data_IF_637975238886
#
_entry.id   IF_637975238886
#
_cell.length_a   1.000
_cell.length_b   1.000
_cell.length_c   1.000
_cell.angle_alpha   90.00
_cell.angle_beta   90.00
_cell.angle_gamma   90.00
#
_symmetry.space_group_name_H-M   'P 1'
#
loop_
_entity.id
_entity.type
_entity.pdbx_description
1 polymer ?
#
# COMPACT_ATOMS: atom_id res chain seq x y z
N UNK A 1 52.50 -80.43 28.14
CA UNK A 1 50.97 -80.17 28.12
C UNK A 1 51.00 -78.88 28.13
N UNK A 2 51.11 -78.21 29.14
CA UNK A 2 50.91 -76.85 29.62
C UNK A 2 51.09 -76.02 28.81
N UNK A 3 52.11 -75.65 27.87
CA UNK A 3 53.00 -74.89 26.35
C UNK A 3 51.53 -75.05 25.61
N UNK A 4 51.45 -75.97 25.33
CA UNK A 4 50.54 -76.19 24.04
C UNK A 4 49.35 -75.72 23.80
N UNK A 5 48.49 -75.67 25.20
CA UNK A 5 47.34 -75.19 25.18
C UNK A 5 47.59 -73.17 25.81
N UNK A 6 48.56 -73.16 25.59
CA UNK A 6 48.94 -71.85 25.91
C UNK A 6 49.34 -71.39 24.30
N UNK A 7 49.85 -71.83 23.10
CA UNK A 7 50.20 -71.24 22.09
C UNK A 7 48.92 -71.54 21.49
N UNK A 8 47.79 -72.08 21.72
CA UNK A 8 46.60 -72.30 21.07
C UNK A 8 46.25 -71.33 21.64
N UNK A 9 46.12 -70.58 22.76
CA UNK A 9 44.91 -69.61 23.20
C UNK A 9 45.84 -68.19 22.40
N UNK A 10 46.92 -68.13 22.65
CA UNK A 10 47.68 -67.17 21.69
C UNK A 10 47.25 -66.87 20.32
N UNK A 11 47.00 -68.31 19.71
CA UNK A 11 46.44 -68.30 18.26
C UNK A 11 45.03 -67.71 18.14
N UNK A 12 44.27 -68.04 19.12
CA UNK A 12 43.00 -67.75 18.86
C UNK A 12 42.52 -66.29 19.42
N UNK A 13 43.61 -65.64 19.79
CA UNK A 13 43.43 -64.12 20.21
C UNK A 13 44.02 -63.43 19.11
N UNK A 14 44.89 -63.78 18.15
CA UNK A 14 45.44 -63.27 17.06
C UNK A 14 44.52 -63.59 16.37
N UNK A 15 43.78 -64.45 16.19
CA UNK A 15 42.72 -64.23 14.89
C UNK A 15 41.60 -63.65 15.40
N UNK A 16 41.07 -63.36 16.58
CA UNK A 16 40.53 -62.84 17.08
C UNK A 16 40.43 -60.97 16.87
N UNK A 17 41.97 -60.82 17.39
CA UNK A 17 42.53 -59.49 16.57
C UNK A 17 41.87 -59.09 14.93
N UNK A 18 42.21 -59.81 14.09
CA UNK A 18 42.47 -59.93 12.64
C UNK A 18 41.11 -59.61 12.42
N UNK A 19 40.36 -60.64 12.81
CA UNK A 19 38.60 -60.17 12.66
C UNK A 19 38.23 -59.03 12.74
N UNK A 20 38.73 -58.34 14.05
CA UNK A 20 38.13 -56.95 14.24
C UNK A 20 39.04 -55.73 13.67
N UNK A 21 39.28 -55.79 12.63
CA UNK A 21 40.10 -54.71 11.81
C UNK A 21 39.36 -54.67 10.65
N UNK A 22 38.83 -55.99 10.26
CA UNK A 22 37.37 -55.71 8.84
C UNK A 22 36.89 -54.82 9.12
N UNK A 23 35.63 -54.77 10.54
CA UNK A 23 34.63 -54.35 10.34
C UNK A 23 35.05 -52.70 10.31
N UNK A 24 36.00 -51.84 10.41
CA UNK A 24 36.56 -50.51 10.20
C UNK A 24 37.18 -49.70 9.03
N UNK A 25 35.78 -49.84 8.25
CA UNK A 25 35.84 -48.83 6.89
C UNK A 25 35.19 -47.54 6.85
N UNK A 26 36.20 -46.61 6.47
CA UNK A 26 35.73 -45.08 7.39
C UNK A 26 35.04 -44.87 6.10
N UNK A 27 33.71 -44.40 5.95
CA UNK A 27 32.75 -44.28 5.03
C UNK A 27 33.31 -43.12 4.15
N UNK A 28 32.82 -42.78 2.73
CA UNK A 28 33.46 -41.64 2.16
C UNK A 28 32.25 -40.56 2.47
N UNK A 29 32.71 -39.35 2.90
CA UNK A 29 32.59 -37.88 3.10
C UNK A 29 31.70 -37.36 1.77
N UNK A 30 30.79 -37.88 1.17
CA UNK A 30 30.17 -37.28 0.27
C UNK A 30 29.38 -36.19 0.55
N UNK A 31 29.69 -35.13 -0.16
CA UNK A 31 28.82 -33.36 -0.15
C UNK A 31 27.58 -34.02 -0.76
N UNK A 32 26.74 -33.59 0.35
CA UNK A 32 25.38 -33.32 0.17
C UNK A 32 25.08 -31.80 0.37
N UNK A 33 23.82 -31.50 -0.45
CA UNK A 33 22.97 -29.91 -0.23
C UNK A 33 22.03 -30.51 0.45
N UNK A 34 21.94 -29.55 1.88
CA UNK A 34 20.54 -29.40 2.65
C UNK A 34 19.90 -29.06 2.00
N UNK A 35 19.89 -27.85 1.18
CA UNK A 35 18.90 -26.84 0.71
C UNK A 35 18.00 -28.05 -0.74
N UNK A 36 16.92 -28.48 -0.72
CA UNK A 36 15.68 -29.24 -0.95
C UNK A 36 15.68 -28.67 -2.92
N UNK A 37 15.87 -27.60 -3.02
CA UNK A 37 16.25 -27.07 -4.18
C UNK A 37 17.26 -27.51 -5.37
N UNK A 38 18.63 -28.35 -4.67
CA UNK A 38 19.62 -28.97 -5.05
C UNK A 38 19.59 -30.29 -4.41
N UNK A 39 18.88 -31.06 -3.59
CA UNK A 39 19.01 -32.24 -3.26
C UNK A 39 17.95 -33.25 -3.85
N UNK A 40 16.84 -32.57 -5.06
CA UNK A 40 15.34 -33.31 -5.10
C UNK A 40 15.20 -34.26 -3.88
N UNK A 41 15.62 -34.33 -2.61
CA UNK A 41 14.91 -34.14 -1.28
C UNK A 41 13.68 -32.95 -0.14
N UNK A 42 12.78 -33.65 -0.15
CA UNK A 42 11.77 -32.51 0.21
C UNK A 42 12.57 -31.65 0.80
N UNK A 43 11.43 -30.18 1.15
CA UNK A 43 11.83 -29.65 2.45
C UNK A 43 11.79 -29.99 3.91
N UNK A 44 12.89 -29.76 4.09
CA UNK A 44 13.15 -30.37 5.79
C UNK A 44 11.86 -29.36 6.67
N UNK A 45 11.11 -30.20 7.29
CA UNK A 45 10.07 -29.22 8.32
C UNK A 45 10.56 -28.14 9.10
N UNK A 46 12.04 -28.04 9.19
CA UNK A 46 12.94 -27.05 9.96
C UNK A 46 13.23 -25.80 8.83
N UNK A 47 13.33 -26.17 7.79
CA UNK A 47 14.01 -25.17 6.76
C UNK A 47 12.57 -23.87 6.71
N UNK A 48 11.28 -24.68 6.43
CA UNK A 48 10.16 -24.29 6.12
C UNK A 48 9.79 -23.49 6.97
N UNK A 49 9.93 -23.96 8.63
CA UNK A 49 9.12 -23.15 9.63
C UNK A 49 9.91 -21.75 9.57
N UNK A 50 11.61 -21.51 9.60
CA UNK A 50 12.40 -21.01 9.20
C UNK A 50 12.52 -19.87 7.94
N UNK A 51 11.76 -20.11 7.08
CA UNK A 51 11.10 -19.45 6.26
C UNK A 51 10.17 -18.56 6.33
N UNK A 52 9.28 -19.49 7.20
CA UNK A 52 8.29 -19.06 7.26
C UNK A 52 7.75 -17.81 8.68
N UNK A 53 8.89 -17.98 9.46
CA UNK A 53 9.00 -17.09 10.55
C UNK A 53 9.59 -15.93 9.93
N UNK A 54 10.71 -15.87 8.75
CA UNK A 54 11.23 -14.92 8.05
C UNK A 54 10.30 -13.71 7.20
N UNK A 55 9.29 -14.35 6.29
CA UNK A 55 8.39 -14.16 6.16
C UNK A 55 7.46 -13.34 6.45
N UNK A 56 7.04 -14.10 7.98
CA UNK A 56 5.83 -13.36 9.09
C UNK A 56 6.92 -12.26 9.47
N UNK A 57 8.12 -12.24 10.00
CA UNK A 57 8.58 -10.88 10.59
C UNK A 57 8.93 -9.91 9.00
N UNK A 58 9.12 -10.21 8.22
CA UNK A 58 9.11 -8.93 6.82
C UNK A 58 7.93 -8.42 6.50
N UNK A 59 6.68 -9.15 6.59
CA UNK A 59 5.05 -8.71 6.61
C UNK A 59 5.04 -8.21 7.68
N UNK A 60 5.17 -8.26 9.20
CA UNK A 60 5.22 -7.33 10.19
C UNK A 60 6.03 -6.25 10.29
N UNK A 61 7.35 -6.23 9.66
CA UNK A 61 7.53 -4.91 9.83
C UNK A 61 7.44 -3.84 8.91
N UNK A 62 6.72 -4.43 7.43
CA UNK A 62 6.08 -3.51 6.40
C UNK A 62 4.60 -2.85 6.70
N UNK A 63 4.20 -3.95 7.50
CA UNK A 63 2.43 -3.67 8.28
C UNK A 63 3.08 -2.23 9.48
N UNK A 64 3.93 -2.70 10.48
CA UNK A 64 4.19 -1.52 11.07
C UNK A 64 4.73 -0.23 10.46
N UNK A 65 5.51 -0.16 9.59
CA UNK A 65 5.61 0.98 8.89
C UNK A 65 4.86 1.67 7.74
N UNK A 66 3.49 0.80 7.56
CA UNK A 66 2.35 1.34 7.14
C UNK A 66 1.64 1.55 7.65
N UNK A 67 1.33 1.57 9.10
CA UNK A 67 0.59 1.80 10.31
C UNK A 67 0.52 3.14 10.32
N UNK A 68 2.67 2.96 11.04
CA UNK A 68 2.92 4.20 11.37
C UNK A 68 2.55 5.49 10.58
N UNK A 69 2.68 4.97 9.22
CA UNK A 69 2.73 6.22 7.94
C UNK A 69 1.03 6.75 8.20
N UNK A 70 0.18 5.83 8.53
CA UNK A 70 -1.38 6.17 8.28
C UNK A 70 -1.86 7.14 9.51
N UNK A 71 -1.03 6.47 10.66
CA UNK A 71 -1.20 7.33 11.99
C UNK A 71 -0.92 8.55 12.06
N UNK A 72 0.34 8.96 11.35
CA UNK A 72 1.07 10.25 10.84
C UNK A 72 0.37 10.84 10.29
N UNK A 73 -0.76 10.87 9.57
CA UNK A 73 -1.71 11.63 8.38
C UNK A 73 -2.41 11.63 8.81
N UNK A 74 -3.58 10.99 9.94
CA UNK A 74 -4.40 11.31 10.04
C UNK A 74 -3.96 12.06 11.81
N UNK A 75 -3.05 11.83 12.15
CA UNK A 75 -2.70 12.94 13.15
C UNK A 75 -2.47 14.39 13.11
N UNK A 76 -2.20 14.69 12.00
CA UNK A 76 -1.86 15.71 10.84
C UNK A 76 -3.13 16.16 10.41
N UNK A 77 -4.34 15.23 10.01
CA UNK A 77 -5.48 16.01 9.64
C UNK A 77 -6.49 16.21 10.76
N UNK A 78 -6.24 15.39 11.72
CA UNK A 78 -6.59 15.79 12.79
C UNK A 78 -6.19 17.01 13.94
N UNK A 79 -4.98 17.72 13.13
CA UNK A 79 -5.00 18.86 14.13
C UNK A 79 -5.72 20.03 14.15
N UNK A 80 -6.16 20.91 14.79
CA UNK A 80 -6.83 21.79 14.86
C UNK A 80 -6.91 22.70 13.93
N UNK A 81 -6.05 23.31 13.55
CA UNK A 81 -5.64 24.17 12.48
C UNK A 81 -6.45 23.38 11.12
N UNK A 82 -5.96 22.16 10.52
CA UNK A 82 -6.03 21.57 9.61
C UNK A 82 -8.11 21.30 9.76
N UNK A 83 -8.63 21.15 10.90
CA UNK A 83 -10.04 20.66 10.91
C UNK A 83 -10.37 22.13 10.55
N UNK A 84 -9.93 23.21 11.09
CA UNK A 84 -10.46 24.71 11.05
C UNK A 84 -10.44 25.13 9.52
N UNK A 85 -9.56 24.92 8.82
CA UNK A 85 -9.18 25.40 7.58
C UNK A 85 -10.28 24.34 6.80
N UNK A 86 -10.54 23.37 6.85
CA UNK A 86 -11.69 22.25 6.21
C UNK A 86 -12.83 22.75 6.32
N UNK A 87 -13.16 23.19 7.63
CA UNK A 87 -14.19 23.92 8.53
C UNK A 87 -14.49 25.16 7.57
N UNK A 88 -13.90 25.96 7.28
CA UNK A 88 -13.55 27.43 6.63
C UNK A 88 -13.82 27.18 5.47
N UNK A 89 -12.83 25.99 4.55
CA UNK A 89 -13.25 26.18 3.08
C UNK A 89 -14.76 25.55 2.91
N UNK A 90 -15.54 24.59 3.59
CA UNK A 90 -16.52 24.06 2.91
C UNK A 90 -17.41 25.30 3.66
N UNK A 91 -17.30 26.20 4.23
CA UNK A 91 -18.24 27.39 4.92
C UNK A 91 -18.40 28.30 3.36
N UNK A 92 -17.21 28.28 2.76
CA UNK A 92 -16.76 29.29 2.15
C UNK A 92 -17.29 28.48 0.35
N UNK A 93 -17.23 27.43 0.45
CA UNK A 93 -17.96 26.99 -0.76
C UNK A 93 -19.23 26.66 -0.40
N UNK A 94 -20.20 26.62 0.01
CA UNK A 94 -21.53 26.57 0.63
C UNK A 94 -22.06 27.96 0.71
N UNK A 95 -21.37 29.22 0.85
CA UNK A 95 -21.47 30.21 0.60
C UNK A 95 -21.57 30.82 -0.93
N UNK A 96 -20.16 30.67 -1.29
CA UNK A 96 -19.86 30.86 -2.88
C UNK A 96 -21.00 29.95 -3.74
N UNK A 97 -21.33 28.98 -3.58
CA UNK A 97 -22.56 27.96 -4.55
C UNK A 97 -23.33 28.78 -4.06
N UNK A 98 -24.29 29.02 -2.93
CA UNK A 98 -25.37 29.70 -3.38
C UNK A 98 -25.45 31.17 -3.80
N UNK A 99 -24.11 32.28 -3.16
CA UNK A 99 -24.30 33.41 -4.30
C UNK A 99 -23.97 33.09 -5.96
N UNK A 100 -23.48 32.00 -5.99
CA UNK A 100 -23.32 31.88 -7.51
C UNK A 100 -24.70 31.25 -8.13
N UNK A 101 -24.98 30.33 -7.36
CA UNK A 101 -26.57 29.42 -7.54
C UNK A 101 -27.46 30.56 -8.08
N UNK A 102 -27.47 31.76 -6.66
CA UNK A 102 -28.75 33.20 -6.22
C UNK A 102 -28.64 34.04 -7.69
N UNK A 103 -27.03 34.10 -8.37
CA UNK A 103 -26.59 34.93 -9.11
C UNK A 103 -27.28 34.25 -10.30
N UNK A 104 -27.45 33.19 -10.97
CA UNK A 104 -27.39 32.29 -11.71
C UNK A 104 -28.62 32.30 -12.07
N UNK A 105 -29.75 31.83 -11.08
CA UNK A 105 -31.24 31.43 -11.20
C UNK A 105 -31.89 32.24 -9.81
N UNK A 106 -31.73 33.00 -9.31
CA UNK A 106 -32.41 34.01 -8.07
C UNK A 106 -33.81 34.77 -9.06
N UNK A 107 -34.31 34.69 -8.64
CA UNK A 107 -36.05 34.76 -8.65
C UNK A 107 -36.63 35.63 -8.89
N UNK A 108 -36.05 36.67 -9.93
CA UNK A 108 -36.62 37.97 -10.35
C UNK A 108 -36.26 38.00 -12.16
N UNK A 109 -36.88 36.84 -12.31
CA UNK A 109 -36.78 36.43 -13.92
C UNK A 109 -38.11 35.87 -14.04
N UNK A 110 -38.76 36.49 -14.63
CA UNK A 110 -40.26 35.40 -15.09
C UNK A 110 -40.50 36.26 -16.34
N UNK A 111 -39.71 36.69 -16.88
CA UNK A 111 -39.64 36.75 -18.27
C UNK A 111 -38.28 37.66 -18.92
N UNK A 112 -37.15 37.06 -19.65
CA UNK A 112 -35.53 37.40 -19.86
C UNK A 112 -34.82 37.21 -18.59
N UNK A 113 -34.45 36.08 -18.64
CA UNK A 113 -33.44 35.19 -17.42
C UNK A 113 -32.10 35.84 -18.46
N UNK A 114 -30.91 36.41 -17.93
CA UNK A 114 -30.31 37.33 -18.24
C UNK A 114 -28.95 35.76 -18.64
N UNK A 115 -28.89 35.21 -19.89
CA UNK A 115 -28.01 34.32 -20.41
C UNK A 115 -26.09 34.90 -20.47
N UNK A 116 -25.77 35.39 -19.57
CA UNK A 116 -24.74 35.18 -19.34
C UNK A 116 -24.52 37.13 -17.70
N UNK A 117 -23.50 36.83 -17.23
CA UNK A 117 -23.45 37.88 -15.75
C UNK A 117 -21.82 37.42 -15.51
N UNK A 118 -22.00 38.40 -14.76
CA UNK A 118 -20.40 38.21 -13.92
C UNK A 118 -21.10 38.63 -12.17
N UNK A 119 -19.95 38.11 -11.46
CA UNK A 119 -20.08 38.15 -9.95
C UNK A 119 -18.41 38.44 -9.86
N UNK A 120 -18.36 39.20 -8.64
CA UNK A 120 -17.20 39.79 -7.78
C UNK A 120 -17.16 39.17 -6.76
N UNK A 121 -15.76 37.73 -6.38
CA UNK A 121 -15.77 36.75 -5.22
C UNK A 121 -14.31 37.55 -4.68
N UNK A 122 -14.31 37.72 -3.62
CA UNK A 122 -12.80 38.20 -3.30
C UNK A 122 -11.72 38.28 -3.77
N UNK A 123 -11.88 39.43 -4.86
CA UNK A 123 -11.41 40.14 -5.78
C UNK A 123 -11.18 39.27 -7.41
N UNK A 124 -11.47 37.94 -7.49
CA UNK A 124 -11.70 37.19 -8.44
C UNK A 124 -13.32 38.11 -9.16
N UNK A 125 -12.96 37.70 -10.66
CA UNK A 125 -14.09 37.96 -11.16
C UNK A 125 -14.39 36.83 -12.23
N UNK A 126 -15.63 36.23 -11.72
CA UNK A 126 -16.37 35.16 -12.57
C UNK A 126 -17.39 35.66 -13.25
N UNK A 127 -17.17 35.24 -15.18
CA UNK A 127 -17.94 35.25 -15.91
C UNK A 127 -18.63 34.10 -16.00
N UNK A 128 -19.87 34.24 -16.22
CA UNK A 128 -20.67 33.07 -16.71
C UNK A 128 -21.57 33.39 -17.61
N UNK A 129 -21.31 31.91 -18.92
CA UNK A 129 -22.31 31.95 -19.80
C UNK A 129 -22.81 30.56 -20.19
N UNK A 130 -24.41 30.97 -19.83
CA UNK A 130 -25.34 29.99 -20.18
C UNK A 130 -25.73 29.72 -21.61
N UNK A 131 -25.38 28.59 -22.21
CA UNK A 131 -25.80 28.23 -23.30
C UNK A 131 -27.40 27.84 -23.33
N UNK A 132 -28.54 27.82 -23.89
CA UNK A 132 -29.70 27.56 -23.99
C UNK A 132 -29.78 26.60 -25.25
N UNK A 133 -28.51 26.35 -25.64
CA UNK A 133 -29.09 25.24 -26.87
C UNK A 133 -28.60 23.87 -26.49
N UNK A 134 -27.13 23.79 -25.56
CA UNK A 134 -26.17 22.58 -25.38
C UNK A 134 -26.63 21.86 -23.58
N UNK A 135 -27.39 23.43 -22.88
CA UNK A 135 -27.79 23.30 -21.27
C UNK A 135 -26.35 22.81 -20.87
N UNK A 136 -25.55 23.98 -21.17
CA UNK A 136 -24.16 23.84 -20.64
C UNK A 136 -23.91 25.15 -20.06
N UNK A 137 -23.59 25.48 -18.99
CA UNK A 137 -22.72 26.68 -18.20
C UNK A 137 -21.31 26.55 -18.08
N UNK A 138 -20.54 27.53 -18.99
CA UNK A 138 -19.56 28.06 -19.15
C UNK A 138 -19.45 28.96 -17.56
N UNK A 139 -18.04 28.57 -16.77
CA UNK A 139 -17.62 29.34 -16.03
C UNK A 139 -16.47 29.80 -16.05
N UNK A 140 -15.74 30.99 -15.90
CA UNK A 140 -14.55 31.68 -16.36
C UNK A 140 -14.52 32.66 -15.34
N UNK A 141 -13.53 31.89 -14.02
CA UNK A 141 -12.83 32.59 -13.20
C UNK A 141 -11.84 33.33 -13.32
N UNK A 142 -11.36 34.51 -13.20
CA UNK A 142 -10.13 35.34 -13.08
C UNK A 142 -9.90 35.33 -11.89
N UNK A 143 -8.60 35.20 -11.57
CA UNK A 143 -7.94 35.70 -10.14
C UNK A 143 -7.59 36.79 -10.76
N UNK A 144 -7.13 37.50 -9.28
CA UNK A 144 -6.42 38.95 -9.07
C UNK A 144 -5.10 38.70 -9.77
N UNK A 145 -4.82 37.41 -9.81
CA UNK A 145 -3.16 36.84 -10.44
C UNK A 145 -2.93 36.68 -11.45
N UNK A 146 -4.32 37.25 -12.23
CA UNK A 146 -4.50 36.87 -13.65
C UNK A 146 -4.40 35.83 -14.31
N UNK A 147 -4.79 34.88 -13.27
CA UNK A 147 -4.97 33.17 -14.13
C UNK A 147 -5.99 33.25 -14.24
N UNK A 148 -6.75 32.32 -15.34
CA UNK A 148 -7.84 32.33 -15.81
C UNK A 148 -8.27 30.63 -15.94
N UNK A 149 -9.42 30.06 -15.12
CA UNK A 149 -9.94 29.14 -14.88
C UNK A 149 -11.12 28.95 -15.62
N UNK A 150 -11.48 27.92 -16.53
CA UNK A 150 -12.87 27.64 -16.91
C UNK A 150 -13.48 26.17 -16.44
N UNK A 151 -14.33 26.11 -16.50
CA UNK A 151 -15.09 25.56 -16.04
C UNK A 151 -16.26 25.17 -16.52
N UNK A 152 -16.66 24.07 -17.53
CA UNK A 152 -18.09 23.77 -17.64
C UNK A 152 -18.99 22.71 -17.25
N UNK A 153 -20.15 23.29 -16.82
CA UNK A 153 -21.05 22.29 -16.10
C UNK A 153 -22.32 21.94 -16.81
N UNK A 154 -22.68 21.13 -17.13
CA UNK A 154 -23.80 20.59 -18.18
C UNK A 154 -24.61 20.20 -16.80
N UNK A 155 -26.00 21.69 -17.36
CA UNK A 155 -27.40 21.51 -16.55
C UNK A 155 -28.27 20.47 -17.12
N UNK A 156 -27.69 18.85 -16.64
CA UNK A 156 -28.52 17.94 -16.82
C UNK A 156 -29.89 18.57 -15.33
N UNK A 157 -31.21 17.81 -15.94
CA UNK A 157 -32.06 17.89 -14.62
C UNK A 157 -30.98 17.05 -13.27
N UNK A 158 -30.93 17.70 -12.57
CA UNK A 158 -31.06 17.60 -11.17
C UNK A 158 -31.96 16.67 -10.78
N UNK A 159 -32.72 15.69 -11.31
CA UNK A 159 -34.07 14.71 -10.37
C UNK A 159 -33.09 13.75 -9.27
N UNK A 160 -33.38 14.19 -8.11
CA UNK A 160 -33.12 13.52 -6.86
C UNK A 160 -34.07 12.34 -7.15
#
# INVERSE_FOLDING_TARGET
MITLELKKLVLVFFALCISLTNTSTASELTHKFGNPAFSKEGYSQHALSIEQLQYTRENDRIKDEKSALSQAERDEKNKTINKFIANVESRIYANLSKQLVDNMFGTSCTSDCATSGTAEVEGSTIYWVKDTSTEIITLTITDPAGTVSTLSVPVGDFIF
#
